data_IF_222180651773
#
_entry.id   IF_222180651773
#
_cell.length_a   1.000
_cell.length_b   1.000
_cell.length_c   1.000
_cell.angle_alpha   90.00
_cell.angle_beta   90.00
_cell.angle_gamma   90.00
#
_symmetry.space_group_name_H-M   'P 1'
#
loop_
_entity.id
_entity.type
_entity.pdbx_description
1 polymer ?
#
# COMPACT_ATOMS: atom_id res chain seq x y z
N UNK A 1 0.24 -31.71 -15.44
CA UNK A 1 1.37 -32.73 -15.18
C UNK A 1 2.72 -31.42 -14.24
N UNK A 2 2.92 -30.76 -14.64
CA UNK A 2 3.81 -29.73 -14.00
C UNK A 2 3.76 -29.48 -12.97
N UNK A 3 2.49 -29.07 -12.36
CA UNK A 3 2.20 -28.08 -11.26
C UNK A 3 1.98 -29.07 -10.40
N UNK A 4 1.19 -30.18 -10.37
CA UNK A 4 1.09 -31.26 -9.62
C UNK A 4 2.45 -31.89 -9.04
N UNK A 5 3.41 -32.25 -10.04
CA UNK A 5 4.53 -32.75 -9.86
C UNK A 5 5.44 -31.36 -8.43
N UNK A 6 5.13 -30.49 -9.44
CA UNK A 6 6.12 -29.26 -7.97
C UNK A 6 5.25 -29.38 -6.71
N UNK A 7 3.79 -29.55 -6.84
CA UNK A 7 3.40 -29.57 -5.44
C UNK A 7 3.37 -30.65 -4.56
N UNK A 8 3.73 -32.02 -5.31
CA UNK A 8 3.71 -33.24 -4.81
C UNK A 8 4.84 -33.38 -3.49
N UNK A 9 5.24 -32.15 -3.33
CA UNK A 9 6.35 -32.56 -1.74
C UNK A 9 5.59 -31.56 -0.77
N UNK A 10 4.67 -31.22 -1.10
CA UNK A 10 3.87 -30.68 0.58
C UNK A 10 2.45 -31.57 0.50
N UNK A 11 2.95 -32.61 1.80
CA UNK A 11 1.92 -33.74 2.24
C UNK A 11 1.21 -33.11 2.75
N UNK A 12 0.13 -34.24 3.21
CA UNK A 12 -1.18 -33.79 4.25
C UNK A 12 -0.07 -33.57 5.66
N UNK A 13 0.66 -34.83 5.78
CA UNK A 13 1.91 -34.97 7.17
C UNK A 13 2.39 -33.83 7.43
N UNK A 14 2.96 -33.26 6.29
CA UNK A 14 3.49 -31.84 6.29
C UNK A 14 2.69 -30.57 6.63
N UNK A 15 1.58 -30.48 6.39
CA UNK A 15 0.54 -29.68 6.61
C UNK A 15 -0.21 -29.95 8.02
N UNK A 16 -0.33 -31.01 8.43
CA UNK A 16 -1.10 -31.03 9.76
C UNK A 16 0.03 -30.74 10.90
N UNK A 17 1.58 -30.47 10.59
CA UNK A 17 2.64 -30.79 11.47
C UNK A 17 2.95 -29.15 11.41
N UNK A 18 3.05 -28.50 10.24
CA UNK A 18 2.96 -26.88 9.97
C UNK A 18 1.99 -25.86 11.12
N UNK A 19 0.77 -26.54 10.21
CA UNK A 19 -0.09 -25.94 10.67
C UNK A 19 -1.37 -25.88 11.73
N UNK A 20 -0.55 -27.23 12.22
CA UNK A 20 -1.63 -27.70 13.49
C UNK A 20 -3.07 -27.93 13.40
N UNK A 21 -3.89 -27.95 12.20
CA UNK A 21 -5.20 -28.77 11.30
C UNK A 21 -5.29 -29.93 11.14
N UNK A 22 -5.98 -30.35 11.53
CA UNK A 22 -6.40 -32.11 11.20
C UNK A 22 -6.36 -32.21 10.14
N UNK A 23 -6.01 -33.49 9.89
CA UNK A 23 -6.49 -33.58 8.02
C UNK A 23 -7.59 -34.01 8.16
N UNK A 24 -8.64 -34.09 8.88
CA UNK A 24 -9.84 -34.29 8.69
C UNK A 24 -10.78 -32.87 8.21
N UNK A 25 -10.28 -32.16 8.96
CA UNK A 25 -10.85 -30.73 8.69
C UNK A 25 -10.37 -30.22 7.62
N UNK A 26 -8.85 -30.32 6.75
CA UNK A 26 -8.31 -29.96 5.91
C UNK A 26 -8.67 -30.27 4.20
N UNK A 27 -8.98 -32.06 4.85
CA UNK A 27 -9.87 -32.47 3.52
C UNK A 27 -10.86 -31.61 3.89
N UNK A 28 -12.23 -31.52 4.54
CA UNK A 28 -13.37 -31.01 4.83
C UNK A 28 -13.15 -29.91 3.91
N UNK A 29 -12.57 -28.73 4.24
CA UNK A 29 -12.16 -27.48 3.44
C UNK A 29 -11.66 -27.81 1.96
N UNK A 30 -10.62 -28.31 1.93
CA UNK A 30 -10.49 -28.97 0.50
C UNK A 30 -11.84 -29.15 -0.47
N UNK A 31 -12.49 -29.96 0.12
CA UNK A 31 -14.19 -31.09 -1.15
C UNK A 31 -14.91 -29.55 -0.89
N UNK A 32 -15.10 -28.71 0.41
CA UNK A 32 -16.10 -27.72 -0.17
C UNK A 32 -15.74 -26.89 -0.72
N UNK A 33 -14.19 -26.12 -1.04
CA UNK A 33 -13.66 -25.47 -2.14
C UNK A 33 -13.70 -25.87 -3.70
N UNK A 34 -13.24 -27.93 -3.69
CA UNK A 34 -13.70 -28.12 -4.66
C UNK A 34 -14.53 -28.13 -5.43
N UNK A 35 -15.73 -28.16 -4.74
CA UNK A 35 -17.23 -27.98 -5.16
C UNK A 35 -17.44 -26.67 -5.81
N UNK A 36 -16.71 -25.82 -5.46
CA UNK A 36 -16.92 -24.60 -6.42
C UNK A 36 -16.26 -24.62 -8.00
N UNK A 37 -15.92 -25.88 -8.15
CA UNK A 37 -15.75 -25.50 -9.47
C UNK A 37 -16.49 -26.65 -10.50
N UNK A 38 -17.91 -27.09 -9.59
CA UNK A 38 -18.94 -27.48 -10.91
C UNK A 38 -19.35 -26.32 -11.37
N UNK A 39 -20.59 -26.85 -12.26
CA UNK A 39 -20.91 -25.87 -13.28
C UNK A 39 -22.30 -25.17 -12.00
N UNK A 40 -22.11 -23.78 -12.57
CA UNK A 40 -23.12 -22.93 -12.10
C UNK A 40 -22.93 -23.15 -10.47
N UNK A 41 -21.71 -23.05 -9.85
CA UNK A 41 -20.91 -23.05 -8.56
C UNK A 41 -20.41 -22.18 -8.62
N UNK A 42 -19.71 -21.26 -7.76
CA UNK A 42 -18.38 -19.94 -8.11
C UNK A 42 -18.32 -19.63 -6.29
N UNK A 43 -16.91 -19.52 -5.95
CA UNK A 43 -16.21 -19.33 -5.07
C UNK A 43 -15.31 -18.29 -4.58
N UNK A 44 -15.48 -17.41 -4.03
CA UNK A 44 -14.94 -15.89 -3.51
C UNK A 44 -13.73 -16.43 -2.29
N UNK A 45 -12.94 -15.75 -3.02
CA UNK A 45 -11.66 -15.61 -1.86
C UNK A 45 -11.64 -13.92 -1.03
N UNK A 46 -11.99 -13.84 0.04
CA UNK A 46 -12.07 -12.63 0.50
C UNK A 46 -10.91 -12.34 1.66
N UNK A 47 -9.47 -11.44 1.77
CA UNK A 47 -8.58 -10.94 2.33
C UNK A 47 -8.08 -10.06 2.45
N UNK A 48 -7.33 -10.03 3.79
CA UNK A 48 -6.92 -8.53 4.10
C UNK A 48 -5.35 -9.03 4.76
N UNK A 49 -5.12 -8.20 5.89
CA UNK A 49 -3.69 -7.81 6.53
C UNK A 49 -3.43 -9.36 6.86
N UNK A 50 -3.99 -10.21 7.25
CA UNK A 50 -4.11 -11.47 7.80
C UNK A 50 -2.73 -12.46 6.51
N UNK A 51 -2.96 -11.81 5.19
CA UNK A 51 -2.09 -12.79 4.68
C UNK A 51 -0.84 -12.01 4.28
N UNK A 52 -1.25 -10.80 4.27
CA UNK A 52 0.13 -9.73 3.73
C UNK A 52 0.81 -9.45 4.50
N UNK A 53 0.81 -9.65 6.03
CA UNK A 53 1.37 -9.09 7.12
C UNK A 53 2.41 -10.02 7.66
N UNK A 54 3.06 -11.16 6.61
CA UNK A 54 3.64 -12.27 6.81
C UNK A 54 5.13 -11.46 5.81
N UNK A 55 5.84 -12.37 5.99
CA UNK A 55 7.60 -12.75 5.25
C UNK A 55 6.89 -13.30 4.04
N UNK A 56 6.04 -14.10 4.00
CA UNK A 56 6.10 -14.88 2.86
C UNK A 56 4.72 -14.69 2.17
N UNK A 57 3.71 -13.54 2.02
CA UNK A 57 2.74 -13.02 2.48
C UNK A 57 2.31 -13.28 0.71
N UNK A 58 3.42 -12.53 -0.16
CA UNK A 58 2.97 -12.71 -1.27
C UNK A 58 3.20 -14.20 -2.25
N UNK A 59 3.56 -15.14 -1.50
CA UNK A 59 3.13 -16.63 -1.84
C UNK A 59 1.74 -16.91 -1.29
N UNK A 60 1.26 -16.65 -0.41
CA UNK A 60 0.43 -17.07 0.29
C UNK A 60 -0.65 -16.47 -0.80
N UNK A 61 -0.59 -15.17 -0.84
CA UNK A 61 -2.00 -14.53 -1.90
C UNK A 61 -1.38 -15.47 -3.14
N UNK A 62 -0.23 -15.57 -3.71
CA UNK A 62 -0.60 -16.33 -5.21
C UNK A 62 -0.79 -17.80 -5.27
N UNK A 63 -0.73 -18.56 -3.99
CA UNK A 63 -0.82 -19.73 -3.84
C UNK A 63 -2.48 -19.99 -4.02
N UNK A 64 -3.54 -18.89 -3.55
CA UNK A 64 -5.01 -19.07 -3.25
C UNK A 64 -5.73 -18.77 -4.73
N UNK A 65 -4.58 -17.76 -5.46
CA UNK A 65 -5.24 -16.68 -6.87
C UNK A 65 -4.67 -18.38 -8.05
N UNK A 66 -3.72 -18.86 -7.60
CA UNK A 66 -3.67 -20.48 -8.53
C UNK A 66 -5.15 -21.04 -8.23
N UNK A 67 -5.17 -21.53 -6.67
CA UNK A 67 -6.37 -22.31 -6.65
C UNK A 67 -7.84 -22.13 -7.21
N UNK A 68 -7.78 -20.69 -7.04
CA UNK A 68 -8.95 -20.12 -7.81
C UNK A 68 -9.03 -20.24 -9.34
N UNK A 69 -7.55 -19.86 -9.74
CA UNK A 69 -7.73 -20.11 -10.98
C UNK A 69 -7.60 -21.79 -11.55
N UNK A 70 -7.57 -22.85 -10.89
CA UNK A 70 -7.80 -24.10 -10.66
C UNK A 70 -8.97 -24.78 -11.37
N UNK A 71 -10.19 -23.91 -10.10
CA UNK A 71 -11.28 -24.30 -9.90
C UNK A 71 -12.06 -23.55 -11.10
N UNK A 72 -11.56 -22.53 -11.90
CA UNK A 72 -12.49 -21.49 -12.76
C UNK A 72 -13.38 -20.16 -12.07
N UNK A 73 -12.73 -20.15 -10.80
CA UNK A 73 -13.73 -19.64 -10.34
C UNK A 73 -13.08 -17.76 -10.86
N UNK A 74 -11.87 -17.42 -11.59
CA UNK A 74 -11.36 -16.39 -11.91
C UNK A 74 -12.35 -16.43 -13.03
N UNK A 75 -12.86 -14.57 -12.85
CA UNK A 75 -13.69 -14.24 -14.57
C UNK A 75 -15.09 -14.33 -14.18
N UNK A 76 -15.31 -15.35 -13.10
CA UNK A 76 -16.79 -15.57 -13.01
C UNK A 76 -17.33 -14.73 -11.80
N UNK A 77 -18.77 -14.42 -12.65
CA UNK A 77 -19.71 -13.18 -11.05
C UNK A 77 -19.27 -13.89 -10.03
N UNK A 78 -19.19 -13.14 -8.92
CA UNK A 78 -19.21 -13.25 -7.64
C UNK A 78 -17.50 -13.99 -7.00
N UNK A 79 -17.15 -14.49 -8.00
CA UNK A 79 -15.43 -15.19 -7.65
C UNK A 79 -14.70 -14.30 -8.01
N UNK A 80 -12.86 -15.19 -7.98
CA UNK A 80 -12.23 -14.24 -7.54
C UNK A 80 -11.45 -14.14 -6.29
N UNK A 81 -10.49 -13.00 -6.40
CA UNK A 81 -9.78 -13.16 -4.76
C UNK A 81 -9.58 -11.34 -5.10
N UNK A 82 -10.40 -11.55 -3.69
CA UNK A 82 -10.53 -9.83 -3.42
C UNK A 82 -10.01 -9.37 -1.78
N UNK A 83 -8.68 -8.13 -2.28
CA UNK A 83 -8.90 -7.87 -1.30
C UNK A 83 -9.39 -6.83 -0.71
N UNK A 84 -9.49 -6.67 0.84
CA UNK A 84 -10.25 -6.02 1.10
C UNK A 84 -9.65 -4.95 1.99
N UNK A 85 -9.76 -3.51 1.59
CA UNK A 85 -9.03 -2.42 1.79
C UNK A 85 -9.27 -2.30 3.35
N UNK A 86 -8.58 -1.95 4.08
CA UNK A 86 -8.63 -1.45 5.27
C UNK A 86 -9.18 -0.31 5.93
N UNK A 87 -8.36 0.89 4.77
CA UNK A 87 -8.25 1.89 5.54
C UNK A 87 -9.41 2.47 4.34
N UNK A 88 -10.20 3.80 5.05
CA UNK A 88 -11.27 4.48 3.95
C UNK A 88 -10.76 5.38 2.62
N UNK A 89 -10.94 5.01 2.13
CA UNK A 89 -10.71 5.64 0.83
C UNK A 89 -9.14 5.53 0.23
N UNK A 90 -8.82 4.52 0.79
CA UNK A 90 -7.20 4.30 0.42
C UNK A 90 -7.04 4.01 -1.62
N UNK A 91 -7.79 3.00 -2.22
CA UNK A 91 -7.75 3.09 -3.61
C UNK A 91 -8.14 4.74 -4.59
N UNK A 92 -8.60 5.50 -3.77
CA UNK A 92 -8.78 7.19 -4.55
C UNK A 92 -7.74 7.89 -4.26
N UNK A 93 -6.85 7.64 -2.88
CA UNK A 93 -5.64 7.98 -2.73
C UNK A 93 -4.54 7.37 -3.29
N UNK A 94 -4.20 6.51 -3.76
CA UNK A 94 -3.54 5.46 -4.68
C UNK A 94 -4.04 5.97 -6.11
N UNK A 95 -5.39 5.97 -6.64
CA UNK A 95 -5.24 6.71 -7.53
C UNK A 95 -4.79 8.13 -8.00
N UNK A 96 -4.46 9.00 -6.88
CA UNK A 96 -4.20 10.29 -7.58
C UNK A 96 -2.77 10.15 -7.00
N UNK A 97 -1.95 9.02 -6.93
CA UNK A 97 -0.60 8.62 -6.28
C UNK A 97 0.05 9.51 -5.17
N UNK A 98 -0.71 9.09 -4.01
CA UNK A 98 -0.27 9.79 -2.70
C UNK A 98 0.40 9.02 -1.61
N UNK A 99 0.53 7.56 -2.83
CA UNK A 99 1.65 6.76 -1.96
C UNK A 99 3.05 7.02 -2.39
N UNK A 100 3.76 7.31 -1.73
CA UNK A 100 5.38 7.54 -1.81
C UNK A 100 6.06 7.16 -3.29
N UNK A 101 5.57 5.85 -3.23
CA UNK A 101 6.30 5.37 -4.38
C UNK A 101 5.83 5.28 -5.81
N UNK A 102 4.60 5.89 -5.74
CA UNK A 102 3.82 6.17 -6.98
C UNK A 102 3.35 7.65 -7.53
N UNK A 103 2.95 7.83 -8.59
CA UNK A 103 2.66 8.63 -9.28
C UNK A 103 1.19 8.80 -9.70
N UNK A 104 0.75 9.77 -10.08
CA UNK A 104 -0.88 9.03 -10.40
C UNK A 104 -1.00 8.82 -11.27
N UNK A 105 -1.82 8.16 -11.28
CA UNK A 105 -2.53 6.68 -12.33
C UNK A 105 -1.61 5.55 -12.38
N UNK A 106 -1.41 4.71 -10.95
CA UNK A 106 0.23 4.32 -10.66
C UNK A 106 0.82 3.90 -11.48
N UNK A 107 1.73 5.46 -12.18
CA UNK A 107 2.58 5.09 -12.54
C UNK A 107 3.92 5.14 -11.45
N UNK A 108 4.99 4.89 -11.65
CA UNK A 108 6.27 4.24 -11.02
C UNK A 108 6.83 5.60 -10.88
N UNK A 109 7.24 5.76 -9.72
CA UNK A 109 8.35 7.24 -9.54
C UNK A 109 9.65 6.73 -9.91
N UNK A 110 10.54 7.44 -10.57
CA UNK A 110 11.62 7.14 -11.38
C UNK A 110 12.71 7.44 -10.09
N UNK A 111 13.56 5.82 -10.25
CA UNK A 111 14.54 6.21 -9.45
C UNK A 111 16.06 6.22 -9.95
N UNK A 112 17.23 6.99 -9.51
CA UNK A 112 18.13 7.37 -10.16
C UNK A 112 18.90 6.70 -10.64
N UNK A 113 19.26 5.28 -10.27
CA UNK A 113 20.18 4.13 -10.30
C UNK A 113 19.36 3.22 -11.59
N UNK A 114 17.83 3.00 -11.46
CA UNK A 114 17.55 2.35 -12.01
C UNK A 114 17.18 2.70 -13.77
N UNK A 115 16.58 4.29 -13.36
CA UNK A 115 16.22 5.06 -14.34
C UNK A 115 16.31 6.49 -14.63
N UNK A 116 18.25 6.63 -14.94
CA UNK A 116 18.68 7.56 -15.05
C UNK A 116 17.86 8.39 -15.78
N UNK A 117 18.03 7.70 -17.18
CA UNK A 117 17.23 8.98 -18.22
C UNK A 117 15.63 8.36 -18.47
N UNK A 118 14.81 9.44 -19.57
CA UNK A 118 13.42 8.71 -19.86
C UNK A 118 13.34 7.44 -20.40
N UNK A 119 14.76 7.13 -21.63
CA UNK A 119 14.68 6.13 -22.22
C UNK A 119 15.01 4.59 -21.49
N UNK A 120 15.79 5.11 -20.31
CA UNK A 120 15.71 3.85 -19.06
C UNK A 120 14.89 3.36 -18.22
N UNK A 121 13.82 4.11 -18.07
CA UNK A 121 12.30 4.54 -17.63
C UNK A 121 11.42 3.49 -18.43
N UNK A 122 11.75 3.97 -19.64
CA UNK A 122 10.53 3.35 -20.63
C UNK A 122 11.11 1.91 -20.95
N UNK A 123 12.21 1.79 -20.96
CA UNK A 123 12.51 0.21 -21.54
C UNK A 123 12.24 -0.26 -20.07
N UNK A 124 12.68 0.19 -18.89
CA UNK A 124 12.41 -1.08 -17.83
C UNK A 124 11.14 -1.05 -17.47
N UNK A 125 10.23 0.08 -17.40
CA UNK A 125 8.81 -0.01 -16.86
C UNK A 125 7.47 -0.42 -18.01
N UNK A 126 7.91 -0.60 -19.02
CA UNK A 126 6.86 -1.19 -20.85
C UNK A 126 7.11 -2.24 -20.34
N UNK A 127 6.22 -3.32 -20.07
CA UNK A 127 6.31 -4.49 -20.53
C UNK A 127 6.39 -5.04 -21.38
N UNK A 128 7.00 -5.72 -22.05
CA UNK A 128 6.87 -6.86 -23.17
C UNK A 128 6.46 -8.11 -22.84
N UNK A 129 5.14 -8.24 -23.94
CA UNK A 129 4.65 -9.63 -24.59
C UNK A 129 5.40 -10.56 -24.91
N UNK A 130 4.91 -11.69 -23.88
CA UNK A 130 6.00 -12.99 -23.93
C UNK A 130 5.45 -13.97 -24.86
N UNK A 131 4.44 -13.59 -24.93
CA UNK A 131 3.37 -14.00 -27.01
C UNK A 131 2.71 -13.54 -27.63
N UNK A 132 3.05 -13.48 -29.16
CA UNK A 132 1.86 -12.94 -29.96
C UNK A 132 0.31 -12.67 -29.59
N UNK A 133 0.26 -11.61 -29.44
CA UNK A 133 -1.23 -11.59 -29.33
C UNK A 133 -1.93 -11.43 -27.93
N UNK A 134 -0.86 -11.36 -26.88
CA UNK A 134 -1.35 -11.17 -25.16
C UNK A 134 -1.30 -9.39 -24.92
N UNK A 135 -2.29 -9.42 -24.37
CA UNK A 135 -3.03 -7.56 -23.87
C UNK A 135 -1.98 -7.73 -22.59
N UNK A 136 -1.79 -6.67 -22.66
CA UNK A 136 -1.04 -5.99 -21.32
C UNK A 136 -1.33 -3.82 -21.41
N UNK A 137 -2.44 -3.63 -20.04
CA UNK A 137 -2.41 -2.62 -20.31
C UNK A 137 -1.35 -1.45 -19.95
N UNK A 138 -0.04 -1.95 -19.43
CA UNK A 138 0.84 -1.40 -19.18
C UNK A 138 1.62 -1.29 -20.37
N UNK A 139 1.45 -1.75 -21.26
CA UNK A 139 2.47 -1.73 -22.77
C UNK A 139 2.02 -0.25 -23.19
N UNK A 140 1.06 0.54 -23.07
CA UNK A 140 0.82 1.92 -22.76
C UNK A 140 2.08 2.82 -22.21
N UNK A 141 2.56 2.12 -21.24
CA UNK A 141 3.35 3.05 -20.11
C UNK A 141 4.23 4.62 -21.14
N UNK A 142 4.91 3.98 -22.17
CA UNK A 142 5.12 5.43 -22.51
C UNK A 142 4.11 6.52 -23.15
N UNK A 143 3.06 5.91 -23.36
CA UNK A 143 1.91 7.54 -23.32
C UNK A 143 1.37 7.80 -22.66
N UNK A 144 1.05 6.84 -21.69
CA UNK A 144 0.36 7.53 -20.51
C UNK A 144 1.86 8.38 -19.65
N UNK A 145 2.72 8.33 -19.95
CA UNK A 145 4.15 8.34 -18.81
C UNK A 145 4.38 10.14 -19.47
N UNK A 146 4.14 10.06 -20.89
CA UNK A 146 4.67 11.54 -21.88
C UNK A 146 3.36 12.06 -21.15
N UNK A 147 1.81 11.63 -20.92
CA UNK A 147 0.81 12.16 -21.08
C UNK A 147 0.80 12.83 -19.54
N UNK A 148 1.16 11.97 -18.22
CA UNK A 148 1.50 12.68 -17.16
C UNK A 148 2.46 13.84 -17.14
N UNK A 149 3.73 13.80 -18.06
CA UNK A 149 4.76 14.71 -17.95
C UNK A 149 4.44 16.06 -18.23
N UNK A 150 3.14 15.98 -19.91
CA UNK A 150 2.70 17.13 -20.24
C UNK A 150 1.77 17.82 -19.07
N UNK A 151 1.01 16.81 -18.40
CA UNK A 151 0.23 17.12 -17.60
C UNK A 151 0.72 18.43 -16.15
N UNK A 152 1.80 17.77 -15.63
CA UNK A 152 2.71 18.24 -15.09
C UNK A 152 3.55 19.67 -15.40
N UNK A 153 3.62 19.57 -16.58
CA UNK A 153 5.07 21.06 -16.86
C UNK A 153 3.90 21.51 -18.24
N UNK A 154 2.89 21.41 -18.74
CA UNK A 154 2.07 22.27 -19.53
C UNK A 154 2.97 21.93 -20.78
N UNK A 155 3.59 23.60 -21.44
CA UNK A 155 3.41 23.78 -22.96
C UNK A 155 5.32 23.54 -22.82
N UNK A 156 6.09 23.78 -21.59
CA UNK A 156 7.40 23.16 -21.38
C UNK A 156 7.63 22.04 -21.31
N UNK A 157 7.34 21.04 -21.76
CA UNK A 157 6.86 19.76 -21.62
C UNK A 157 7.09 19.30 -23.35
N UNK A 158 8.24 19.58 -24.14
CA UNK A 158 8.59 19.02 -25.29
C UNK A 158 9.36 17.60 -25.43
N UNK A 159 9.08 16.98 -26.85
CA UNK A 159 10.06 16.17 -27.75
C UNK A 159 11.45 16.82 -27.04
N UNK A 160 12.41 17.46 -27.33
CA UNK A 160 13.62 17.72 -27.36
C UNK A 160 14.20 17.85 -26.12
N UNK A 161 13.07 18.38 -24.87
CA UNK A 161 13.77 17.73 -23.26
C UNK A 161 13.15 16.36 -23.04
N UNK A 162 12.97 15.51 -23.54
CA UNK A 162 12.14 14.46 -23.08
C UNK A 162 10.86 14.59 -22.33
N UNK A 163 10.46 15.19 -22.33
CA UNK A 163 8.95 15.85 -21.77
C UNK A 163 9.07 16.66 -20.40
N UNK A 164 10.09 17.06 -20.39
CA UNK A 164 10.64 17.21 -18.76
C UNK A 164 11.07 15.98 -17.42
N UNK A 165 11.07 15.16 -18.06
CA UNK A 165 11.54 14.41 -17.38
C UNK A 165 12.67 14.58 -16.20
N UNK A 166 13.93 14.93 -16.64
CA UNK A 166 15.05 15.60 -15.52
C UNK A 166 14.33 16.45 -14.76
N UNK A 167 13.52 16.85 -14.60
CA UNK A 167 12.62 18.01 -13.82
C UNK A 167 12.20 17.31 -12.57
N UNK A 168 11.42 15.58 -12.81
CA UNK A 168 10.83 15.06 -11.57
C UNK A 168 12.34 15.00 -10.94
N UNK A 169 11.77 14.35 -9.76
CA UNK A 169 12.15 14.00 -8.57
C UNK A 169 12.55 12.64 -8.61
N UNK A 170 13.58 11.98 -8.35
CA UNK A 170 14.27 10.44 -8.63
C UNK A 170 14.41 10.06 -6.63
N UNK A 171 14.09 9.09 -6.58
CA UNK A 171 14.56 8.25 -5.67
C UNK A 171 16.11 7.69 -5.52
N UNK A 172 17.08 8.08 -4.50
CA UNK A 172 17.52 7.67 -4.16
C UNK A 172 17.81 5.96 -4.24
N UNK A 173 16.57 5.67 -3.05
CA UNK A 173 16.52 4.63 -2.59
C UNK A 173 15.30 4.53 -1.95
N UNK A 174 14.54 3.19 -1.82
CA UNK A 174 13.02 3.12 -1.42
C UNK A 174 13.04 3.23 0.05
N UNK A 175 12.15 4.25 0.81
CA UNK A 175 12.40 4.65 2.46
C UNK A 175 10.78 3.68 2.98
N UNK A 176 10.87 3.08 3.99
CA UNK A 176 9.79 2.19 4.83
C UNK A 176 10.26 3.37 5.55
N UNK A 177 8.88 2.72 6.82
CA UNK A 177 8.50 3.57 8.00
C UNK A 177 9.99 3.51 8.70
N UNK A 178 10.69 2.38 8.76
CA UNK A 178 11.44 1.52 9.72
C UNK A 178 12.67 2.55 9.67
N UNK A 179 12.90 3.08 8.30
CA UNK A 179 13.67 4.23 7.68
C UNK A 179 13.92 5.22 8.00
N UNK A 180 12.17 5.74 7.68
CA UNK A 180 11.68 6.91 8.47
C UNK A 180 12.12 7.40 9.44
N UNK A 181 11.61 6.64 10.32
CA UNK A 181 12.03 6.81 11.94
C UNK A 181 13.30 6.49 12.34
N UNK A 182 14.30 5.91 11.57
CA UNK A 182 15.80 6.15 12.02
C UNK A 182 16.56 7.34 11.47
N UNK A 183 15.83 7.79 10.34
CA UNK A 183 16.38 8.97 9.55
C UNK A 183 16.36 10.05 10.87
N UNK A 184 14.92 10.37 11.34
CA UNK A 184 14.35 11.20 12.36
C UNK A 184 15.13 11.18 13.21
N UNK A 185 15.46 9.93 14.11
CA UNK A 185 16.45 9.57 14.93
C UNK A 185 17.87 9.86 14.83
N UNK A 186 18.26 10.05 14.22
CA UNK A 186 19.61 10.36 13.22
C UNK A 186 19.50 11.91 13.32
N UNK A 187 18.65 12.31 13.52
CA UNK A 187 18.34 14.42 13.34
C UNK A 187 18.60 14.35 11.76
N UNK A 188 18.70 13.43 10.84
CA UNK A 188 18.71 14.01 9.63
C UNK A 188 17.00 14.41 8.73
N UNK A 189 16.16 14.56 9.52
CA UNK A 189 14.88 15.04 9.10
C UNK A 189 14.41 16.57 10.26
N UNK A 190 14.42 17.45 9.49
CA UNK A 190 14.00 18.20 10.27
C UNK A 190 12.26 18.70 10.89
N UNK A 191 11.75 18.23 9.77
CA UNK A 191 10.10 18.26 10.01
C UNK A 191 9.32 17.46 9.79
N UNK A 192 7.97 16.97 10.46
CA UNK A 192 7.20 15.58 10.12
C UNK A 192 5.98 16.51 10.08
N UNK A 193 4.89 16.67 9.43
CA UNK A 193 3.50 16.31 9.06
C UNK A 193 3.15 14.87 8.54
N UNK A 194 2.03 15.04 10.01
CA UNK A 194 0.92 13.86 10.38
C UNK A 194 -0.61 14.58 9.60
N UNK A 195 -0.91 13.76 9.27
CA UNK A 195 -2.85 13.59 8.59
C UNK A 195 -3.39 12.71 9.14
N UNK A 196 -4.11 12.75 10.02
CA UNK A 196 -5.10 11.50 10.40
C UNK A 196 -4.41 10.55 10.33
N UNK A 197 -3.58 10.65 11.26
CA UNK A 197 -2.75 9.66 11.42
C UNK A 197 -1.96 9.60 13.32
N UNK A 198 -2.62 8.24 13.72
CA UNK A 198 -1.68 8.36 15.16
C UNK A 198 -0.15 7.26 15.18
N UNK A 199 1.10 8.48 14.79
CA UNK A 199 2.28 7.59 14.17
C UNK A 199 2.62 7.34 15.62
N UNK A 200 2.69 7.79 16.84
CA UNK A 200 3.25 7.23 17.97
C UNK A 200 2.56 6.12 18.26
N UNK A 201 1.37 5.48 18.52
CA UNK A 201 0.50 4.74 18.97
C UNK A 201 -0.01 3.53 17.71
N UNK A 202 1.00 3.82 16.67
CA UNK A 202 0.89 2.90 15.45
C UNK A 202 2.16 2.23 14.70
N UNK A 203 3.39 3.10 15.28
CA UNK A 203 4.66 2.78 14.45
C UNK A 203 5.09 1.80 15.52
N UNK A 204 5.77 0.97 14.97
CA UNK A 204 6.98 -0.46 16.22
C UNK A 204 7.62 0.33 16.79
N UNK A 205 7.75 -0.12 18.18
CA UNK A 205 8.92 0.58 18.60
C UNK A 205 8.22 2.18 19.32
N UNK A 206 7.23 2.41 20.30
CA UNK A 206 7.00 3.76 20.89
C UNK A 206 8.13 4.51 21.65
N UNK A 207 9.27 3.85 21.81
CA UNK A 207 10.27 4.55 22.60
C UNK A 207 11.03 4.95 21.74
N UNK A 208 11.88 4.36 20.77
CA UNK A 208 12.43 4.87 19.39
C UNK A 208 11.36 5.88 18.51
N UNK A 209 10.22 5.82 18.23
CA UNK A 209 9.50 6.80 18.31
C UNK A 209 9.53 7.98 18.61
N UNK A 210 9.62 8.02 19.64
CA UNK A 210 9.36 9.18 20.92
C UNK A 210 10.88 9.63 20.49
N UNK A 211 11.99 9.09 20.80
CA UNK A 211 13.15 9.51 20.49
C UNK A 211 13.21 10.06 19.45
N UNK A 212 12.87 9.76 18.27
CA UNK A 212 12.82 10.29 16.94
C UNK A 212 12.38 11.62 16.51
N UNK A 213 10.74 11.60 16.88
CA UNK A 213 10.54 12.94 17.66
C UNK A 213 10.80 13.79 17.95
N UNK A 214 11.76 13.42 19.03
CA UNK A 214 12.26 14.58 19.98
C UNK A 214 13.35 15.18 19.39
N UNK A 215 13.87 14.95 17.71
CA UNK A 215 14.94 14.89 17.25
C UNK A 215 14.41 15.80 16.01
N UNK A 216 13.32 16.07 15.65
CA UNK A 216 12.44 17.12 14.80
C UNK A 216 12.64 18.44 15.37
N UNK A 217 12.68 19.28 15.12
CA UNK A 217 12.72 20.78 14.49
C UNK A 217 10.98 21.09 15.19
N UNK A 218 10.50 20.48 14.08
CA UNK A 218 8.45 21.07 14.24
C UNK A 218 7.94 19.68 13.72
N UNK A 219 6.93 19.75 14.20
CA UNK A 219 5.68 18.49 13.79
C UNK A 219 4.49 19.11 13.37
N UNK A 220 3.99 19.31 12.37
CA UNK A 220 2.28 19.64 12.49
C UNK A 220 1.39 18.39 12.41
N UNK A 221 0.65 18.76 13.35
CA UNK A 221 -0.61 17.44 13.67
C UNK A 221 -2.01 17.71 13.10
N UNK A 222 -2.13 17.27 11.83
CA UNK A 222 -3.80 17.47 11.72
C UNK A 222 -4.41 16.40 11.93
N UNK A 223 -5.36 15.98 13.07
CA UNK A 223 -6.33 15.30 13.23
C UNK A 223 -7.50 15.45 13.98
N UNK A 224 -8.60 14.76 13.84
CA UNK A 224 -9.91 15.40 14.45
C UNK A 224 -9.71 15.05 16.23
N UNK A 225 -9.00 14.65 16.65
CA UNK A 225 -8.36 14.06 17.95
C UNK A 225 -7.18 14.37 18.24
N UNK A 226 -6.91 14.47 19.61
CA UNK A 226 -6.04 14.48 20.48
C UNK A 226 -5.03 13.34 20.39
N UNK A 227 -4.30 13.17 19.53
CA UNK A 227 -3.64 11.21 19.76
C UNK A 227 -2.56 11.45 20.20
N UNK A 228 -2.15 10.26 20.66
CA UNK A 228 -0.50 10.33 21.19
C UNK A 228 0.67 11.19 20.47
N UNK A 229 0.23 10.63 19.29
CA UNK A 229 1.29 11.84 18.23
C UNK A 229 1.03 13.18 18.36
N UNK A 230 -0.12 13.59 18.53
CA UNK A 230 -0.14 15.45 19.07
C UNK A 230 0.06 15.33 20.54
N UNK A 231 0.60 14.70 21.60
CA UNK A 231 1.05 14.82 22.23
C UNK A 231 1.88 14.18 22.96
N UNK A 232 3.16 13.58 21.72
CA UNK A 232 4.17 12.96 22.29
C UNK A 232 4.70 13.31 23.29
N UNK A 233 5.08 14.49 23.81
CA UNK A 233 6.21 15.32 24.29
C UNK A 233 5.36 15.29 25.82
N UNK A 234 4.35 14.46 26.33
CA UNK A 234 3.76 14.43 27.73
C UNK A 234 3.93 13.04 27.81
N UNK A 235 4.39 12.72 29.03
CA UNK A 235 4.43 10.78 29.88
C UNK A 235 3.03 10.18 29.96
N UNK A 236 2.73 9.65 28.53
CA UNK A 236 1.99 8.17 29.32
C UNK A 236 1.97 7.21 29.31
N UNK A 237 3.05 6.83 31.01
CA UNK A 237 3.51 5.85 31.24
C UNK A 237 4.49 4.87 30.84
N UNK A 238 4.40 4.08 31.17
CA UNK A 238 5.42 2.64 30.80
C UNK A 238 5.57 2.88 29.29
N UNK A 239 4.59 2.98 28.76
CA UNK A 239 4.79 2.53 27.00
C UNK A 239 5.56 4.25 26.48
N UNK A 240 5.37 5.16 26.94
CA UNK A 240 6.20 6.09 26.63
C UNK A 240 6.80 7.14 27.54
N UNK A 241 7.50 7.22 28.59
CA UNK A 241 8.11 8.01 29.64
C UNK A 241 9.21 8.66 29.10
N UNK A 242 8.85 10.12 29.30
CA UNK A 242 9.62 11.05 28.67
C UNK A 242 9.72 12.08 29.53
N UNK A 243 10.69 12.99 29.93
CA UNK A 243 10.69 14.00 30.50
C UNK A 243 10.43 15.50 29.21
N UNK A 244 9.22 16.33 29.37
CA UNK A 244 8.74 17.03 28.52
C UNK A 244 10.10 18.49 28.70
N UNK A 245 10.70 18.42 29.64
CA UNK A 245 11.27 19.72 29.39
C UNK A 245 12.48 19.90 28.69
N UNK A 246 13.13 18.56 28.30
CA UNK A 246 14.06 18.07 27.29
C UNK A 246 13.92 17.76 26.00
N UNK A 247 12.30 17.88 25.63
CA UNK A 247 12.14 17.93 24.29
C UNK A 247 11.78 19.37 23.34
N UNK A 248 12.62 19.67 22.49
CA UNK A 248 12.70 21.25 21.82
C UNK A 248 11.42 20.70 20.95
N UNK A 249 11.45 19.99 20.28
CA UNK A 249 9.90 19.91 18.98
C UNK A 249 8.98 20.58 18.71
N UNK A 250 8.91 21.54 18.52
CA UNK A 250 7.53 22.90 18.53
C UNK A 250 6.58 21.77 18.08
N UNK A 251 5.19 21.59 18.09
CA UNK A 251 4.63 21.04 17.74
C UNK A 251 3.15 22.15 17.41
N UNK A 252 2.95 21.94 16.22
CA UNK A 252 1.47 22.60 16.16
C UNK A 252 0.20 21.56 15.21
N UNK A 253 -0.78 21.71 16.21
CA UNK A 253 -1.94 20.92 16.49
C UNK A 253 -2.83 21.93 15.89
N UNK A 254 -3.59 20.90 14.52
CA UNK A 254 -4.47 21.80 13.68
C UNK A 254 -5.91 21.02 13.80
N UNK A 255 -6.64 21.72 14.05
CA UNK A 255 -7.96 20.76 14.34
C UNK A 255 -8.49 20.38 12.70
N UNK A 256 -8.78 19.27 12.49
CA UNK A 256 -9.44 19.00 11.22
C UNK A 256 -10.87 18.31 11.54
N UNK A 257 -12.09 18.32 10.65
CA UNK A 257 -12.94 17.91 10.76
C UNK A 257 -13.05 16.01 10.38
N UNK A 258 -14.08 15.12 11.06
CA UNK A 258 -13.64 13.78 10.84
C UNK A 258 -15.20 13.34 9.66
N UNK A 259 -14.50 12.42 8.81
CA UNK A 259 -15.27 12.34 7.72
C UNK A 259 -17.00 12.17 7.80
N UNK A 260 -18.00 12.33 9.25
CA UNK A 260 -19.10 12.21 9.08
C UNK A 260 -18.99 13.60 8.78
N UNK A 261 -18.35 14.67 8.94
CA UNK A 261 -18.62 16.56 9.18
C UNK A 261 -18.12 16.57 7.82
N UNK A 262 -17.52 15.98 6.51
CA UNK A 262 -17.14 16.83 5.65
C UNK A 262 -17.94 16.17 4.68
N UNK A 263 -17.94 16.81 3.20
CA UNK A 263 -18.70 16.27 2.11
C UNK A 263 -17.21 16.02 1.14
N UNK A 264 -17.48 14.59 0.37
CA UNK A 264 -16.78 14.20 -0.55
C UNK A 264 -16.77 12.81 -1.20
N UNK A 265 -15.80 12.60 -2.24
CA UNK A 265 -16.00 11.18 -2.87
C UNK A 265 -14.99 9.74 -2.14
N UNK A 266 -15.32 8.99 -2.37
CA UNK A 266 -14.58 8.04 -1.47
C UNK A 266 -14.54 6.69 -2.87
N UNK A 267 -12.99 6.25 -3.02
CA UNK A 267 -13.26 4.89 -4.34
C UNK A 267 -13.39 3.85 -2.81
N UNK A 268 -14.36 2.82 -2.90
CA UNK A 268 -14.29 1.38 -2.45
C UNK A 268 -13.71 0.74 -2.70
N UNK A 269 -13.48 -0.69 -1.85
CA UNK A 269 -12.30 -1.85 -2.40
C UNK A 269 -12.79 -2.07 -3.68
N UNK A 270 -14.12 -1.94 -4.11
CA UNK A 270 -14.26 -2.66 -5.83
C UNK A 270 -14.47 -1.32 -7.17
N UNK A 271 -13.48 -0.61 -6.59
CA UNK A 271 -13.25 1.06 -7.54
C UNK A 271 -14.44 2.00 -7.46
N UNK A 272 -15.31 1.72 -7.04
CA UNK A 272 -16.85 2.23 -7.12
C UNK A 272 -16.74 3.82 -6.22
N UNK A 273 -16.81 4.75 -7.15
CA UNK A 273 -16.71 6.10 -6.98
C UNK A 273 -17.96 6.24 -6.19
N UNK A 274 -18.07 6.73 -4.89
CA UNK A 274 -19.26 7.57 -3.99
C UNK A 274 -19.40 8.48 -3.33
N UNK A 275 -19.94 9.16 -3.91
CA UNK A 275 -20.53 10.64 -2.99
C UNK A 275 -20.71 10.15 -1.48
N UNK A 276 -20.43 10.96 -0.77
CA UNK A 276 -21.19 11.16 0.90
C UNK A 276 -21.02 12.46 0.93
N UNK A 277 -22.67 12.60 2.13
CA UNK A 277 -22.87 14.33 2.46
C UNK A 277 -22.62 14.13 4.12
N UNK A 278 -21.93 15.62 4.76
CA UNK A 278 -21.84 15.65 5.94
C UNK A 278 -22.98 15.47 6.84
N UNK A 279 -22.85 14.03 7.74
CA UNK A 279 -23.94 13.88 8.55
C UNK A 279 -24.02 15.15 10.08
N UNK A 280 -22.99 15.63 10.20
CA UNK A 280 -23.10 16.70 10.96
C UNK A 280 -21.88 17.78 10.86
N UNK A 281 -22.35 19.25 11.47
CA UNK A 281 -21.45 19.93 11.61
C UNK A 281 -20.19 20.23 12.63
N UNK A 282 -18.91 20.02 12.13
CA UNK A 282 -17.58 20.41 12.59
C UNK A 282 -17.70 21.23 14.04
#
# INVERSE_FOLDING_TARGET
>A
QLLKKHYSRYTLDMMTTICGTSKEDFLKIAEAWGETAAPNKVGTILYALGWTQHTTGSQIIRTMAMVQLLLGNIGMAGGGVNALRGHSNIQGLSDLGLLSTMLPGYLVLPNEERHPTFADYLEKQTPKALQPGQLNYWSNTPAFFVSFLKWMYGDNATKENNWGYDWLPKWDKMYDILQMVELMYQGKVNGLLVQGFNAQGSFPDAHRVTEAFSKLKFMVVMDPLDTETATFWQNHGDAHNVDPSKIQTEVFRLPTPCFAEEAGSIVNSSRWLQWHHPGAKP
#
